data_IF_305340275693
#
_entry.id   IF_305340275693
#
_cell.length_a   1.000
_cell.length_b   1.000
_cell.length_c   1.000
_cell.angle_alpha   90.00
_cell.angle_beta   90.00
_cell.angle_gamma   90.00
#
_symmetry.space_group_name_H-M   'P 1'
#
loop_
_entity.id
_entity.type
_entity.pdbx_description
1 polymer ?
#
# COMPACT_ATOMS: atom_id res chain seq x y z
N UNK A 1 21.85 5.33 -3.45
CA UNK A 1 22.23 4.87 -2.80
C UNK A 1 20.96 3.32 -2.31
N UNK A 2 19.84 3.97 -1.77
CA UNK A 2 18.30 3.61 -1.34
C UNK A 2 18.07 3.01 -2.66
N UNK A 3 17.76 3.80 -3.52
CA UNK A 3 17.16 3.31 -5.17
C UNK A 3 17.84 2.36 -5.91
N UNK A 4 18.93 2.09 -5.58
CA UNK A 4 19.84 1.14 -5.59
C UNK A 4 19.86 -0.19 -5.10
N UNK A 5 19.61 -0.38 -3.59
CA UNK A 5 18.47 -1.00 -2.81
C UNK A 5 17.49 -1.58 -3.28
N UNK A 6 16.35 -1.14 -3.71
CA UNK A 6 15.55 -1.34 -4.29
C UNK A 6 15.20 -1.93 -5.47
N UNK A 7 15.89 -1.36 -6.16
CA UNK A 7 16.42 -1.67 -7.76
C UNK A 7 16.91 -3.49 -7.58
N UNK A 8 17.61 -3.47 -6.76
CA UNK A 8 19.00 -5.10 -6.37
C UNK A 8 17.82 -6.24 -5.80
N UNK A 9 16.76 -5.69 -4.63
CA UNK A 9 15.73 -6.56 -4.20
C UNK A 9 14.69 -6.86 -5.08
N UNK A 10 14.52 -6.44 -6.21
CA UNK A 10 13.43 -5.98 -7.20
C UNK A 10 14.20 -6.95 -8.01
N UNK A 11 15.15 -7.58 -8.26
CA UNK A 11 15.90 -8.40 -9.32
C UNK A 11 16.10 -9.62 -8.53
N UNK A 12 16.08 -9.75 -7.23
CA UNK A 12 15.87 -11.23 -6.46
C UNK A 12 14.34 -11.56 -6.70
N UNK A 13 13.35 -10.71 -6.25
CA UNK A 13 12.01 -10.88 -6.16
C UNK A 13 11.88 -11.62 -8.13
N UNK A 14 11.62 -10.74 -8.93
CA UNK A 14 11.97 -10.60 -10.26
C UNK A 14 12.73 -12.18 -10.35
N UNK A 15 13.99 -12.84 -9.88
CA UNK A 15 14.24 -14.10 -10.39
C UNK A 15 13.19 -15.65 -9.41
N UNK A 16 12.79 -15.01 -8.16
CA UNK A 16 12.11 -16.01 -7.60
C UNK A 16 10.77 -15.93 -8.11
N UNK A 17 10.12 -15.20 -8.25
CA UNK A 17 8.42 -15.00 -9.01
C UNK A 17 8.66 -15.14 -10.07
N UNK A 18 9.32 -15.26 -10.87
CA UNK A 18 9.68 -14.65 -12.64
C UNK A 18 8.45 -13.76 -13.25
N UNK A 19 8.50 -12.70 -12.27
CA UNK A 19 7.90 -11.51 -12.36
C UNK A 19 8.59 -10.10 -13.14
N UNK A 20 7.59 -9.53 -14.02
CA UNK A 20 8.00 -8.29 -14.16
C UNK A 20 8.89 -6.98 -13.42
N UNK A 21 9.50 -6.30 -13.45
CA UNK A 21 10.13 -5.02 -12.46
C UNK A 21 8.86 -3.90 -11.82
N UNK A 22 7.76 -3.70 -12.59
CA UNK A 22 6.61 -3.28 -12.48
C UNK A 22 6.04 -3.99 -11.27
N UNK A 23 5.87 -4.90 -11.31
CA UNK A 23 4.79 -5.83 -10.11
C UNK A 23 5.97 -6.21 -9.01
N UNK A 24 7.44 -6.30 -8.76
CA UNK A 24 8.04 -6.32 -8.05
C UNK A 24 8.39 -5.49 -6.96
N UNK A 25 8.71 -4.10 -7.77
CA UNK A 25 9.57 -2.89 -6.57
C UNK A 25 8.65 -2.51 -5.25
N UNK A 26 7.39 -2.88 -5.79
CA UNK A 26 6.45 -2.74 -4.56
C UNK A 26 7.24 -3.59 -3.19
N UNK A 27 7.44 -4.77 -3.31
CA UNK A 27 8.07 -5.93 -2.57
C UNK A 27 9.24 -4.87 -1.65
N UNK A 28 10.09 -4.74 -3.57
CA UNK A 28 11.87 -4.59 -2.44
C UNK A 28 11.25 -3.09 -1.78
N UNK A 29 10.69 -2.11 -1.81
CA UNK A 29 10.22 -1.11 -0.79
C UNK A 29 9.92 -1.70 0.22
N UNK A 30 8.70 -2.18 0.49
CA UNK A 30 8.52 -3.07 1.85
C UNK A 30 9.30 -3.74 2.60
N UNK A 31 9.75 -4.35 1.56
CA UNK A 31 11.07 -5.40 2.72
C UNK A 31 11.77 -4.14 3.07
N UNK A 32 12.69 -3.31 2.71
CA UNK A 32 13.24 -2.41 3.05
C UNK A 32 13.01 -1.73 4.43
N UNK A 33 11.15 -1.28 4.27
CA UNK A 33 11.15 -0.81 5.50
C UNK A 33 10.81 -1.81 6.34
N UNK A 34 10.74 -3.41 5.98
CA UNK A 34 10.51 -4.28 7.12
C UNK A 34 11.89 -4.49 8.03
N UNK A 35 13.23 -4.47 7.42
CA UNK A 35 14.22 -4.75 7.68
C UNK A 35 14.94 -3.46 8.40
N UNK A 36 14.61 -2.42 8.33
CA UNK A 36 15.00 -0.86 8.84
C UNK A 36 14.13 -0.72 10.11
N UNK A 37 12.79 -1.52 10.34
CA UNK A 37 11.69 -1.27 11.16
C UNK A 37 12.32 -2.46 12.08
N UNK A 38 12.47 -3.48 11.90
CA UNK A 38 12.86 -4.66 12.80
C UNK A 38 14.63 -4.27 13.62
N UNK A 39 15.11 -3.81 12.83
CA UNK A 39 16.31 -2.85 13.43
C UNK A 39 16.08 -1.68 14.31
N UNK A 40 15.21 -0.55 13.70
CA UNK A 40 14.90 0.08 15.04
C UNK A 40 14.24 0.16 16.31
N UNK A 41 13.17 -1.28 15.91
CA UNK A 41 12.85 -2.10 17.59
C UNK A 41 13.98 -2.31 18.46
N UNK A 42 15.19 -2.05 17.78
CA UNK A 42 16.19 -2.64 18.91
C UNK A 42 17.28 -1.34 19.30
N UNK A 43 16.20 -0.22 18.44
CA UNK A 43 17.17 1.03 18.79
C UNK A 43 18.44 1.14 17.49
N UNK A 44 18.58 0.41 16.77
CA UNK A 44 19.97 0.37 15.56
C UNK A 44 19.16 0.88 14.27
N UNK A 45 18.24 1.65 14.12
CA UNK A 45 17.66 1.99 12.94
C UNK A 45 18.42 2.34 11.78
N UNK A 46 19.85 3.22 12.16
CA UNK A 46 21.04 3.29 11.00
C UNK A 46 21.35 2.13 10.58
N UNK A 47 22.19 0.98 11.40
CA UNK A 47 22.56 -0.12 11.28
C UNK A 47 21.30 -0.80 10.16
N UNK A 48 19.87 -0.92 10.77
CA UNK A 48 19.38 -1.33 10.09
C UNK A 48 19.28 -0.77 8.38
N UNK A 49 19.52 0.51 7.87
CA UNK A 49 19.61 1.05 6.66
C UNK A 49 20.66 0.42 6.27
N UNK A 50 22.09 -0.05 6.79
CA UNK A 50 23.30 -0.59 6.20
C UNK A 50 22.61 -1.89 5.74
N UNK A 51 22.03 -2.64 7.05
CA UNK A 51 22.02 -4.04 6.56
C UNK A 51 20.50 -3.82 5.45
N UNK A 52 19.97 -3.33 5.00
CA UNK A 52 18.89 -3.36 3.90
C UNK A 52 19.55 -3.04 2.69
N UNK A 53 21.00 -2.28 2.76
CA UNK A 53 21.56 -2.24 1.80
C UNK A 53 22.51 -3.62 1.81
N UNK A 54 23.66 -4.09 2.25
CA UNK A 54 23.59 -5.07 2.08
C UNK A 54 23.17 -6.80 2.00
N UNK A 55 22.30 -6.89 2.42
CA UNK A 55 21.31 -7.67 1.79
C UNK A 55 21.10 -7.57 0.94
N UNK A 56 20.43 -6.64 0.03
CA UNK A 56 20.26 -5.95 -1.04
C UNK A 56 21.63 -6.09 -2.13
N UNK A 57 22.69 -6.37 -1.90
CA UNK A 57 23.69 -6.75 -2.66
C UNK A 57 23.98 -8.10 -3.00
N UNK A 58 23.59 -9.29 -1.49
CA UNK A 58 23.67 -10.38 -1.29
C UNK A 58 22.72 -11.05 -1.93
N UNK A 59 21.34 -10.48 -2.50
CA UNK A 59 19.65 -10.71 -2.81
C UNK A 59 20.48 -10.37 -4.30
N UNK A 60 21.23 -9.76 -5.16
CA UNK A 60 21.19 -9.81 -6.36
C UNK A 60 22.27 -10.87 -6.96
N UNK A 61 23.40 -11.20 -5.86
CA UNK A 61 24.24 -11.90 -6.40
C UNK A 61 23.64 -13.48 -6.30
N UNK A 62 22.63 -13.39 -5.50
CA UNK A 62 21.52 -14.93 -5.71
C UNK A 62 20.68 -14.88 -6.77
N UNK A 63 20.33 -14.23 -6.84
CA UNK A 63 19.14 -14.10 -7.85
C UNK A 63 20.11 -13.97 -9.45
N UNK A 64 21.51 -13.75 -9.63
CA UNK A 64 22.59 -13.79 -10.37
C UNK A 64 22.89 -15.78 -10.79
N UNK A 65 23.43 -16.05 -9.61
CA UNK A 65 23.25 -17.42 -9.32
C UNK A 65 22.39 -18.12 -10.04
N UNK A 66 20.98 -17.96 -8.70
CA UNK A 66 20.06 -18.87 -9.79
C UNK A 66 19.66 -18.91 -10.71
N UNK A 67 19.57 -17.63 -11.89
CA UNK A 67 19.32 -17.52 -13.57
C UNK A 67 20.50 -18.02 -14.30
N UNK A 68 21.52 -18.20 -13.78
CA UNK A 68 22.63 -19.02 -14.39
C UNK A 68 22.56 -20.72 -14.35
N UNK A 69 22.39 -20.59 -13.23
CA UNK A 69 22.40 -21.75 -12.78
C UNK A 69 21.10 -22.81 -13.61
N UNK A 70 19.87 -21.91 -13.50
CA UNK A 70 18.62 -22.40 -14.07
C UNK A 70 18.44 -22.19 -15.55
N UNK A 71 19.41 -21.44 -16.28
CA UNK A 71 19.26 -21.32 -17.53
C UNK A 71 18.60 -20.36 -18.13
N UNK A 72 17.90 -19.52 -17.06
CA UNK A 72 16.66 -18.57 -17.34
C UNK A 72 17.50 -17.02 -17.66
N UNK A 73 18.76 -17.02 -17.27
CA UNK A 73 18.92 -15.60 -17.34
C UNK A 73 18.58 -14.22 -18.11
N UNK A 74 18.54 -14.95 -19.72
CA UNK A 74 17.64 -14.05 -20.61
C UNK A 74 16.25 -14.24 -20.10
N UNK A 75 15.10 -14.59 -19.49
CA UNK A 75 13.76 -14.16 -18.98
C UNK A 75 14.17 -13.46 -17.53
N UNK A 76 14.87 -13.67 -17.24
CA UNK A 76 15.19 -12.62 -15.94
C UNK A 76 15.65 -10.90 -16.76
N UNK A 77 16.83 -10.77 -17.12
CA UNK A 77 16.61 -10.02 -18.08
C UNK A 77 15.85 -9.07 -18.19
N UNK A 78 15.19 -9.47 -19.15
CA UNK A 78 13.66 -9.11 -19.79
C UNK A 78 12.40 -8.83 -18.68
N UNK A 79 12.60 -9.57 -17.49
CA UNK A 79 11.79 -9.22 -16.54
C UNK A 79 11.84 -8.05 -15.83
N UNK A 80 13.18 -7.73 -15.44
CA UNK A 80 14.21 -6.67 -15.25
C UNK A 80 14.71 -5.49 -15.76
N UNK A 81 14.66 -5.55 -16.90
CA UNK A 81 14.96 -4.25 -17.98
C UNK A 81 13.53 -4.58 -18.71
N UNK A 82 12.48 -4.25 -18.01
CA UNK A 82 11.26 -3.95 -18.76
C UNK A 82 11.00 -2.81 -19.11
N UNK A 83 9.76 -2.27 -20.02
CA UNK A 83 9.37 -0.81 -19.59
C UNK A 83 9.08 -0.30 -18.50
N UNK A 84 8.34 -1.01 -17.70
CA UNK A 84 8.41 -0.84 -15.70
C UNK A 84 9.61 0.08 -15.44
N UNK A 85 10.60 -0.80 -15.58
CA UNK A 85 12.00 0.04 -15.41
C UNK A 85 12.82 1.34 -15.65
N UNK A 86 12.22 1.40 -17.11
CA UNK A 86 12.18 2.56 -18.12
C UNK A 86 11.29 3.94 -17.32
N UNK A 87 10.15 3.34 -17.10
CA UNK A 87 9.48 4.16 -16.59
C UNK A 87 9.64 4.97 -14.93
N UNK A 88 9.81 3.13 -14.14
CA UNK A 88 10.62 4.06 -12.70
C UNK A 88 11.43 4.72 -12.79
N UNK A 89 12.88 4.02 -13.75
CA UNK A 89 13.83 5.43 -13.87
C UNK A 89 13.63 6.79 -13.98
N UNK A 90 12.61 6.90 -15.13
CA UNK A 90 12.50 8.29 -15.92
C UNK A 90 11.75 9.24 -14.63
N UNK A 91 10.47 8.68 -14.26
CA UNK A 91 9.98 8.89 -12.69
C UNK A 91 10.69 9.30 -11.68
N UNK A 92 11.79 8.39 -11.12
CA UNK A 92 12.71 8.34 -9.94
C UNK A 92 13.47 9.86 -9.92
N UNK A 93 13.93 9.62 -11.85
CA UNK A 93 14.89 11.12 -12.03
C UNK A 93 14.34 12.40 -11.63
N UNK A 94 12.99 12.44 -12.64
CA UNK A 94 11.91 13.36 -12.32
C UNK A 94 11.78 13.91 -10.89
N UNK A 95 11.53 13.42 -9.85
CA UNK A 95 11.23 13.07 -8.57
C UNK A 95 12.45 13.91 -7.93
N UNK A 96 13.93 13.55 -7.83
CA UNK A 96 15.05 13.70 -8.01
C UNK A 96 15.02 15.42 -8.29
N UNK A 97 15.06 15.71 -9.38
CA UNK A 97 15.08 16.93 -9.86
C UNK A 97 14.05 17.97 -9.40
N UNK A 98 12.55 17.60 -9.40
CA UNK A 98 11.35 18.03 -8.67
C UNK A 98 11.73 18.38 -7.42
N UNK A 99 12.12 17.73 -6.57
CA UNK A 99 12.46 17.74 -5.20
C UNK A 99 13.57 18.50 -5.04
N UNK A 100 14.32 18.79 -5.95
CA UNK A 100 15.67 19.83 -5.17
C UNK A 100 15.09 21.20 -5.33
N UNK A 101 15.75 21.81 -3.81
CA UNK A 101 15.34 22.58 -3.28
C UNK A 101 14.03 22.76 -2.99
N UNK A 102 12.91 21.84 -3.55
CA UNK A 102 11.89 21.87 -2.80
C UNK A 102 11.48 21.80 -1.04
N UNK A 103 10.48 23.19 -0.97
CA UNK A 103 9.87 23.27 0.14
C UNK A 103 8.60 22.11 0.64
N UNK A 104 8.72 21.58 2.24
CA UNK A 104 7.69 20.73 2.48
C UNK A 104 6.02 21.70 2.33
N UNK A 105 5.42 21.48 2.52
CA UNK A 105 4.00 21.99 2.49
C UNK A 105 3.22 21.47 4.08
N UNK A 106 4.05 22.61 4.81
CA UNK A 106 3.85 22.08 5.87
C UNK A 106 2.40 21.87 6.52
N UNK A 107 1.51 22.34 5.97
CA UNK A 107 0.16 22.32 6.47
C UNK A 107 -0.48 21.20 5.84
N UNK A 108 -0.18 20.15 4.64
CA UNK A 108 -0.73 19.36 4.56
C UNK A 108 0.24 17.88 5.36
N UNK A 109 1.38 18.21 5.48
CA UNK A 109 2.52 17.49 6.14
C UNK A 109 1.92 17.00 7.31
N UNK A 110 1.69 15.46 7.45
CA UNK A 110 1.65 14.87 8.39
C UNK A 110 2.63 15.07 9.76
N UNK A 111 2.65 15.40 10.95
CA UNK A 111 3.39 16.25 11.46
C UNK A 111 3.67 14.98 12.48
N UNK A 112 3.31 13.54 12.62
CA UNK A 112 3.59 12.55 13.33
C UNK A 112 4.54 11.91 12.52
N UNK A 113 4.90 11.72 11.50
CA UNK A 113 5.26 11.13 10.05
C UNK A 113 6.84 12.35 10.07
N UNK A 114 6.65 13.61 10.10
CA UNK A 114 8.13 14.11 9.91
C UNK A 114 8.91 14.21 11.39
N UNK A 115 8.31 14.42 12.72
CA UNK A 115 8.39 14.19 14.12
C UNK A 115 9.38 12.86 14.10
N UNK A 116 9.02 11.81 13.71
CA UNK A 116 9.17 10.44 14.00
C UNK A 116 10.24 10.44 12.85
N UNK A 117 10.80 10.90 11.51
CA UNK A 117 12.33 10.69 11.17
C UNK A 117 13.10 11.68 11.43
N UNK A 118 12.55 12.79 12.01
CA UNK A 118 13.90 13.33 13.10
C UNK A 118 14.10 12.85 14.07
N UNK A 119 13.11 12.00 15.30
CA UNK A 119 13.62 11.30 16.10
C UNK A 119 14.81 10.08 15.95
N UNK A 120 14.24 9.29 14.19
CA UNK A 120 15.03 8.33 14.17
C UNK A 120 16.90 8.87 13.85
N UNK A 121 16.65 10.25 13.30
CA UNK A 121 18.19 10.89 13.05
C UNK A 121 18.35 11.06 14.36
N UNK A 122 17.94 11.51 15.29
CA UNK A 122 18.36 12.08 16.18
C UNK A 122 18.59 10.47 17.38
N UNK A 123 18.03 10.10 17.72
CA UNK A 123 17.98 8.98 18.11
C UNK A 123 17.78 7.48 18.07
N UNK A 124 18.27 7.07 16.70
CA UNK A 124 18.43 6.28 16.23
C UNK A 124 17.18 5.12 16.54
N UNK A 125 15.95 5.40 17.41
CA UNK A 125 15.41 3.89 17.85
C UNK A 125 13.64 5.11 17.71
N UNK A 126 12.86 3.79 17.75
CA UNK A 126 11.51 4.49 17.92
C UNK A 126 10.99 4.83 19.39
N UNK A 127 11.69 5.32 20.16
CA UNK A 127 11.47 5.92 22.00
C UNK A 127 11.12 7.20 21.91
N UNK A 128 11.42 7.46 20.82
CA UNK A 128 10.85 9.07 20.88
C UNK A 128 9.71 9.22 19.86
N UNK A 129 9.19 8.61 19.27
CA UNK A 129 7.74 8.57 18.51
C UNK A 129 6.85 9.41 18.75
N UNK A 130 6.37 10.24 18.00
CA UNK A 130 5.05 10.97 18.96
C UNK A 130 4.03 10.19 18.92
N UNK A 131 3.24 10.74 19.74
CA UNK A 131 1.41 9.92 20.47
C UNK A 131 0.33 10.91 19.70
N UNK A 132 -0.16 10.17 18.78
CA UNK A 132 -1.25 11.02 18.24
C UNK A 132 -2.51 10.74 19.57
N UNK A 133 -3.33 11.69 19.88
CA UNK A 133 -4.11 11.26 20.87
C UNK A 133 -3.71 10.44 22.05
N UNK A 134 -2.26 10.19 22.49
CA UNK A 134 -2.18 9.46 23.20
C UNK A 134 -2.02 7.64 22.91
N UNK A 135 -1.98 7.77 21.50
CA UNK A 135 -1.50 6.76 20.58
C UNK A 135 -0.43 6.77 20.00
N UNK A 136 0.51 5.81 20.21
CA UNK A 136 2.14 6.01 19.59
C UNK A 136 1.79 5.42 17.97
N UNK A 137 2.05 6.23 17.17
CA UNK A 137 2.23 6.28 15.55
C UNK A 137 3.45 5.24 15.29
N UNK A 138 2.48 4.04 14.38
CA UNK A 138 3.47 3.30 13.92
C UNK A 138 4.09 3.78 12.39
N UNK A 139 5.79 3.95 12.47
CA UNK A 139 6.76 4.11 12.27
C UNK A 139 6.90 4.24 10.41
N UNK A 140 6.11 3.14 9.87
CA UNK A 140 6.68 2.25 8.68
C UNK A 140 6.46 3.26 7.41
N UNK A 141 5.47 4.09 7.07
CA UNK A 141 5.97 5.25 6.26
C UNK A 141 7.32 6.16 6.64
N UNK A 142 7.63 6.89 7.78
CA UNK A 142 8.42 7.52 8.76
C UNK A 142 9.76 6.58 7.80
N UNK A 143 9.77 5.52 8.57
CA UNK A 143 10.76 4.50 7.73
C UNK A 143 11.44 4.44 6.49
N UNK A 144 10.45 4.42 5.66
CA UNK A 144 10.91 4.67 4.58
C UNK A 144 11.70 5.83 4.41
N UNK A 145 10.95 6.56 4.85
CA UNK A 145 11.30 8.18 4.31
C UNK A 145 12.53 8.58 5.04
N UNK A 146 13.26 7.79 5.97
CA UNK A 146 14.57 7.82 7.05
C UNK A 146 15.40 7.26 6.19
N UNK A 147 14.95 6.11 5.84
CA UNK A 147 16.47 5.68 4.65
C UNK A 147 16.82 6.59 3.89
N UNK A 148 16.17 7.53 3.50
CA UNK A 148 16.64 9.00 2.33
C UNK A 148 17.52 9.73 2.93
N UNK A 149 17.57 9.76 4.34
CA UNK A 149 17.48 11.02 4.84
C UNK A 149 19.01 10.40 6.19
N UNK A 150 18.82 9.40 6.18
CA UNK A 150 19.69 8.10 7.07
C UNK A 150 21.64 8.51 6.98
N UNK A 151 21.48 8.28 5.08
CA UNK A 151 23.23 8.44 4.85
C UNK A 151 23.31 9.48 4.58
N UNK A 152 22.67 10.63 4.58
CA UNK A 152 23.63 12.04 4.46
C UNK A 152 23.56 12.52 6.19
N UNK A 153 22.52 12.24 6.90
CA UNK A 153 22.95 12.45 8.41
C UNK A 153 22.09 13.74 8.83
N UNK A 154 21.35 14.65 7.75
CA UNK A 154 20.75 15.53 7.37
C UNK A 154 19.06 15.38 6.83
N UNK A 155 18.37 16.13 7.78
CA UNK A 155 17.01 16.33 7.47
C UNK A 155 16.77 17.03 6.82
N UNK A 156 16.44 17.04 5.47
CA UNK A 156 16.23 17.96 4.76
C UNK A 156 15.07 17.64 3.97
N UNK A 157 14.20 18.66 3.28
CA UNK A 157 12.70 18.40 2.94
C UNK A 157 13.10 17.63 1.43
N UNK A 158 14.33 18.44 0.43
CA UNK A 158 14.42 17.26 -0.61
C UNK A 158 14.29 15.85 -0.60
N UNK A 159 15.67 15.57 0.17
CA UNK A 159 15.69 13.85 0.68
C UNK A 159 14.17 13.00 1.20
N UNK A 160 13.33 14.04 1.98
CA UNK A 160 12.19 13.34 2.55
C UNK A 160 11.08 13.50 1.20
N UNK A 161 11.07 14.35 0.42
CA UNK A 161 10.08 14.24 -0.83
C UNK A 161 10.68 13.49 -1.60
N UNK A 162 11.74 13.43 -1.93
CA UNK A 162 12.39 12.27 -2.89
C UNK A 162 11.65 10.73 -2.21
N UNK A 163 11.96 10.67 -1.11
CA UNK A 163 11.62 9.00 -0.40
C UNK A 163 10.28 9.23 -0.98
N UNK A 164 9.78 10.20 -0.63
CA UNK A 164 8.18 10.12 -0.69
C UNK A 164 7.60 9.65 -2.09
N UNK A 165 7.81 10.14 -3.22
CA UNK A 165 8.16 10.27 -4.39
C UNK A 165 8.50 8.95 -4.86
N UNK A 166 9.50 8.31 -4.94
CA UNK A 166 10.06 7.05 -4.65
C UNK A 166 8.97 5.74 -4.20
N UNK A 167 8.50 6.11 -3.27
CA UNK A 167 7.58 4.85 -2.72
C UNK A 167 5.83 5.47 -3.30
N UNK A 168 5.74 6.54 -3.30
CA UNK A 168 4.40 6.64 -4.67
C UNK A 168 4.78 5.87 -6.01
N UNK A 169 5.78 6.00 -6.80
CA UNK A 169 5.75 5.49 -7.69
C UNK A 169 5.93 3.97 -8.23
N UNK A 170 6.78 3.78 -6.91
CA UNK A 170 6.79 2.03 -6.74
C UNK A 170 5.32 1.06 -6.17
N UNK A 171 4.33 2.22 -5.51
CA UNK A 171 3.02 1.36 -5.32
C UNK A 171 2.04 1.38 -6.28
N UNK A 172 2.44 2.25 -7.26
CA UNK A 172 1.60 2.32 -8.22
C UNK A 172 1.62 1.99 -9.73
N UNK A 173 3.03 1.47 -9.68
CA UNK A 173 3.31 1.03 -11.06
C UNK A 173 2.94 -0.87 -11.49
N UNK A 174 2.17 -1.60 -10.18
CA UNK A 174 1.65 -2.65 -10.48
C UNK A 174 0.66 -2.40 -11.60
N UNK A 175 0.01 -1.40 -11.47
CA UNK A 175 -0.88 -0.85 -12.28
C UNK A 175 -0.24 -0.58 -14.02
N UNK A 176 0.58 -1.08 -13.86
CA UNK A 176 0.82 -0.92 -15.29
C UNK A 176 1.74 -2.51 -15.83
N UNK A 177 1.81 -3.31 -14.92
CA UNK A 177 2.45 -4.37 -14.79
C UNK A 177 1.87 -5.49 -15.70
N UNK A 178 1.02 -5.55 -16.07
CA UNK A 178 0.20 -6.55 -17.39
C UNK A 178 -0.17 -5.82 -18.76
N UNK A 179 0.10 -4.38 -18.75
CA UNK A 179 -0.16 -3.80 -20.10
C UNK A 179 1.05 -4.64 -20.93
N UNK A 180 0.06 -4.38 -22.32
CA UNK A 180 1.31 -5.39 -23.83
C UNK A 180 1.69 -4.02 -24.25
N UNK A 181 3.02 -3.73 -23.64
CA UNK A 181 3.81 -2.96 -24.24
C UNK A 181 4.53 -2.18 -25.54
N UNK A 182 4.09 -3.39 -26.32
CA UNK A 182 4.28 -4.04 -27.76
C UNK A 182 3.39 -2.77 -28.31
N UNK A 183 2.19 -2.41 -27.72
CA UNK A 183 1.27 -1.31 -28.40
C UNK A 183 1.49 -0.05 -27.63
N UNK A 184 2.66 0.56 -27.97
CA UNK A 184 3.22 1.78 -26.78
C UNK A 184 2.03 3.17 -26.79
N UNK A 185 1.08 2.86 -27.11
CA UNK A 185 -0.05 3.79 -26.95
C UNK A 185 -0.88 3.60 -26.03
N UNK A 186 -1.22 2.60 -25.55
CA UNK A 186 -2.24 2.62 -24.35
C UNK A 186 -1.65 2.89 -23.10
N UNK A 187 -0.10 1.93 -22.70
CA UNK A 187 1.03 2.32 -22.09
C UNK A 187 1.30 3.21 -21.51
N UNK A 188 1.53 4.33 -23.01
CA UNK A 188 1.80 5.86 -22.91
C UNK A 188 0.71 6.57 -21.84
N UNK A 189 -0.93 5.88 -22.11
CA UNK A 189 -1.92 6.79 -21.54
C UNK A 189 -2.63 7.07 -19.98
N UNK A 190 -2.17 4.78 -19.87
CA UNK A 190 -2.36 4.43 -18.74
C UNK A 190 -1.48 5.03 -17.33
N UNK A 191 -0.18 5.46 -17.53
CA UNK A 191 1.00 6.14 -16.81
C UNK A 191 0.15 7.42 -16.19
N UNK A 192 0.17 8.11 -17.50
CA UNK A 192 -0.59 10.10 -16.80
C UNK A 192 -2.15 9.81 -16.48
N UNK A 193 -2.33 8.76 -16.47
CA UNK A 193 -4.25 8.50 -16.03
C UNK A 193 -3.86 7.58 -14.86
N UNK A 194 -2.96 6.73 -14.44
CA UNK A 194 -2.46 6.61 -12.71
C UNK A 194 -2.27 7.72 -12.09
N UNK A 195 -1.11 9.05 -12.53
CA UNK A 195 -0.76 9.46 -12.01
C UNK A 195 -2.16 10.93 -11.72
N UNK A 196 -3.17 11.17 -12.76
CA UNK A 196 -4.12 11.97 -12.51
C UNK A 196 -4.91 11.62 -11.58
N UNK A 197 -5.22 9.57 -11.49
CA UNK A 197 -6.25 9.34 -10.50
C UNK A 197 -5.65 9.76 -8.84
N UNK A 198 -4.45 10.06 -8.85
CA UNK A 198 -3.73 10.36 -7.52
C UNK A 198 -4.27 12.03 -7.37
N UNK A 199 -4.47 12.70 -8.53
CA UNK A 199 -4.42 14.35 -8.10
C UNK A 199 -6.11 14.49 -7.72
N UNK A 200 -7.13 13.39 -8.39
CA UNK A 200 -8.48 13.33 -7.79
C UNK A 200 -8.82 13.88 -6.58
N UNK A 201 -7.82 13.28 -5.60
CA UNK A 201 -8.18 13.69 -3.89
C UNK A 201 -7.73 15.77 -3.93
N UNK A 202 -7.23 16.11 -4.96
CA UNK A 202 -7.16 17.30 -4.59
C UNK A 202 -5.93 17.96 -3.68
N UNK A 203 -6.55 18.72 -2.63
CA UNK A 203 -5.78 19.50 -1.97
C UNK A 203 -6.06 18.70 -0.50
N UNK A 204 -6.71 17.54 -0.44
CA UNK A 204 -6.80 16.77 0.44
C UNK A 204 -6.06 15.44 -0.16
N UNK A 205 -5.54 15.22 -0.91
CA UNK A 205 -4.54 14.18 -1.08
C UNK A 205 -2.87 14.72 -1.71
N UNK A 206 -2.04 15.65 -0.74
CA UNK A 206 -1.13 16.31 -1.63
C UNK A 206 0.54 15.14 -1.46
N UNK A 207 0.13 14.15 -2.30
CA UNK A 207 0.51 12.93 -1.90
C UNK A 207 2.40 13.88 -2.82
N UNK A 208 2.54 14.44 -3.40
CA UNK A 208 4.06 14.75 -4.19
C UNK A 208 4.88 16.29 -3.49
N UNK A 209 3.66 16.95 -2.52
CA UNK A 209 4.93 17.87 -1.75
C UNK A 209 4.34 18.34 -0.48
N UNK A 210 4.11 17.01 0.04
CA UNK A 210 3.79 16.55 1.82
C UNK A 210 4.07 14.99 1.93
N UNK A 211 4.36 14.82 3.32
CA UNK A 211 4.63 13.88 3.57
C UNK A 211 3.16 13.27 4.61
N UNK A 212 2.11 12.37 3.81
CA UNK A 212 1.29 11.84 4.13
C UNK A 212 1.20 10.73 4.45
N UNK A 213 1.08 9.80 5.61
CA UNK A 213 1.20 8.38 5.64
C UNK A 213 0.06 7.76 5.39
N UNK A 214 -1.37 8.60 5.61
CA UNK A 214 -2.71 7.94 5.09
C UNK A 214 -2.22 8.27 3.63
N UNK A 215 -2.32 8.67 2.66
CA UNK A 215 -1.51 8.49 1.34
C UNK A 215 -1.05 7.59 0.90
N UNK A 216 0.24 6.74 1.69
CA UNK A 216 0.97 5.95 2.07
C UNK A 216 0.02 4.57 2.16
N UNK A 217 -0.52 4.67 3.34
CA UNK A 217 -1.31 3.37 3.64
C UNK A 217 -2.22 3.20 2.35
N UNK A 218 -3.15 4.45 1.47
CA UNK A 218 -3.93 4.25 0.85
C UNK A 218 -3.67 3.28 -0.33
N UNK A 219 -2.09 3.74 -0.90
CA UNK A 219 -1.17 3.42 -1.61
C UNK A 219 -1.17 1.98 -2.10
N UNK A 220 -0.34 1.44 -0.56
CA UNK A 220 0.10 0.01 -0.30
C UNK A 220 -1.44 -0.95 -0.60
N UNK A 221 -2.63 -0.35 -0.13
CA UNK A 221 -3.89 -1.18 -0.03
C UNK A 221 -3.93 -1.30 -1.25
N UNK A 222 -4.02 -0.16 -2.37
CA UNK A 222 -4.82 -0.36 -3.74
C UNK A 222 -3.49 -1.06 -4.61
N UNK A 223 -2.30 -0.95 -4.22
CA UNK A 223 -1.32 -2.23 -4.62
C UNK A 223 -1.96 -3.72 -4.27
N UNK A 224 -2.08 -4.01 -2.88
CA UNK A 224 -2.85 -5.15 -2.25
C UNK A 224 -4.32 -5.57 -3.47
N UNK A 225 -5.17 -4.67 -3.44
CA UNK A 225 -6.48 -4.85 -4.50
C UNK A 225 -5.72 -5.53 -5.70
N UNK A 226 -4.88 -4.66 -6.51
CA UNK A 226 -4.71 -4.71 -7.89
C UNK A 226 -3.69 -6.27 -8.04
N UNK A 227 -2.91 -6.25 -7.19
CA UNK A 227 -2.21 -7.37 -7.13
C UNK A 227 -3.24 -9.08 -6.72
N UNK A 228 -4.19 -8.24 -5.63
CA UNK A 228 -4.94 -9.45 -5.69
C UNK A 228 -5.71 -9.99 -6.85
N UNK A 229 -6.34 -9.02 -7.82
CA UNK A 229 -7.54 -9.21 -8.41
C UNK A 229 -7.33 -8.98 -9.83
N UNK A 230 -5.85 -8.67 -10.08
CA UNK A 230 -5.32 -8.63 -11.36
C UNK A 230 -4.41 -9.85 -11.91
N UNK A 231 -3.84 -10.58 -10.64
CA UNK A 231 -2.78 -11.56 -10.89
C UNK A 231 -3.28 -12.90 -10.90
N UNK A 232 -2.92 -13.94 -11.02
CA UNK A 232 -2.51 -15.37 -10.86
C UNK A 232 -2.79 -15.88 -9.66
N UNK A 233 -3.21 -16.46 -8.92
CA UNK A 233 -3.33 -17.16 -7.43
C UNK A 233 -2.40 -18.15 -7.07
N UNK A 234 -1.16 -17.07 -6.71
CA UNK A 234 0.30 -17.84 -6.91
C UNK A 234 1.06 -18.03 -5.46
N UNK A 235 2.00 -18.07 -5.14
CA UNK A 235 2.46 -18.14 -4.04
C UNK A 235 3.30 -16.30 -3.95
N UNK A 236 3.53 -15.78 -5.55
CA UNK A 236 3.94 -14.63 -5.40
C UNK A 236 2.76 -13.47 -4.32
N UNK A 237 1.54 -13.72 -4.67
CA UNK A 237 -0.08 -12.82 -4.47
C UNK A 237 -0.13 -12.79 -2.99
N UNK A 238 0.39 -13.88 -2.46
CA UNK A 238 0.09 -13.91 -0.86
C UNK A 238 1.76 -13.67 0.01
N UNK A 239 2.47 -13.84 -0.49
CA UNK A 239 3.92 -12.98 -0.56
C UNK A 239 3.64 -11.52 -0.11
N UNK A 240 3.27 -11.26 -1.48
CA UNK A 240 2.72 -9.78 -1.38
C UNK A 240 1.79 -9.21 -0.84
N UNK A 241 0.71 -9.85 -0.38
CA UNK A 241 0.03 -9.56 0.36
C UNK A 241 0.47 -9.42 1.99
N UNK A 242 0.99 -10.77 2.78
CA UNK A 242 1.54 -10.59 3.14
C UNK A 242 2.38 -9.54 4.19
N UNK A 243 3.62 -9.10 3.16
CA UNK A 243 4.54 -8.03 3.03
C UNK A 243 3.95 -6.83 3.37
N UNK A 244 2.73 -6.58 2.75
CA UNK A 244 1.59 -5.43 2.23
C UNK A 244 0.91 -5.14 3.32
N UNK A 245 0.36 -6.12 3.87
CA UNK A 245 -0.49 -6.35 4.94
C UNK A 245 0.23 -6.09 6.34
N UNK A 246 2.03 -6.50 6.64
CA UNK A 246 2.22 -6.09 7.42
C UNK A 246 2.71 -4.67 7.53
N UNK A 247 2.77 -3.71 5.97
CA UNK A 247 3.35 -2.71 5.74
C UNK A 247 2.07 -1.97 6.51
N UNK A 248 1.10 -2.02 5.95
CA UNK A 248 -0.38 -1.36 6.79
C UNK A 248 -0.45 -1.63 8.08
N UNK A 249 -0.10 -2.44 8.90
CA UNK A 249 -0.01 -2.39 10.27
C UNK A 249 1.09 -2.03 10.81
N UNK A 250 1.76 -1.23 9.88
CA UNK A 250 2.89 -0.36 10.88
C UNK A 250 3.45 0.48 10.01
N UNK A 251 2.55 1.77 9.39
CA UNK A 251 2.72 2.34 8.39
C UNK A 251 1.92 3.54 9.24
N UNK A 252 0.70 3.29 9.85
CA UNK A 252 -0.29 4.67 10.93
C UNK A 252 -1.27 3.56 11.89
N UNK A 253 -1.39 4.33 13.07
CA UNK A 253 -3.05 3.33 13.40
C UNK A 253 -4.09 3.91 12.35
N UNK A 254 -4.88 2.69 12.22
CA UNK A 254 -6.04 2.35 10.95
C UNK A 254 -5.88 1.69 10.23
N UNK A 255 -4.63 1.43 9.94
CA UNK A 255 -3.80 0.92 8.57
C UNK A 255 -3.86 -0.65 8.26
N UNK A 256 -4.39 -1.11 10.32
CA UNK A 256 -4.72 -2.43 10.49
C UNK A 256 -6.04 -2.93 9.94
N UNK A 257 -6.76 -1.58 10.06
CA UNK A 257 -8.19 -2.15 9.25
C UNK A 257 -8.47 -2.50 8.09
N UNK A 258 -7.69 -1.57 6.83
CA UNK A 258 -6.94 -1.47 5.90
C UNK A 258 -6.29 -3.13 5.62
N UNK A 259 -5.75 -3.72 6.35
CA UNK A 259 -5.14 -5.01 6.28
C UNK A 259 -6.10 -6.20 6.63
N UNK A 260 -6.91 -5.31 7.72
CA UNK A 260 -8.23 -7.00 7.79
C UNK A 260 -9.22 -6.73 7.04
N UNK A 261 -9.84 -5.02 6.00
CA UNK A 261 -10.36 -5.19 5.23
C UNK A 261 -9.86 -6.18 3.75
N UNK A 262 -8.68 -6.04 3.70
CA UNK A 262 -8.37 -7.28 2.42
C UNK A 262 -8.55 -8.47 2.58
N UNK A 263 -7.88 -8.87 4.05
CA UNK A 263 -8.62 -10.31 4.33
C UNK A 263 -9.81 -10.38 4.17
N UNK A 264 -10.62 -9.50 4.72
CA UNK A 264 -12.00 -9.97 4.50
C UNK A 264 -12.54 -10.30 3.00
N UNK A 265 -11.99 -9.28 1.68
CA UNK A 265 -12.32 -9.39 0.70
C UNK A 265 -11.79 -10.81 -0.03
N UNK A 266 -10.61 -11.00 0.39
CA UNK A 266 -10.02 -12.59 0.10
C UNK A 266 -11.36 -13.52 0.59
N UNK A 267 -11.45 -13.46 1.90
CA UNK A 267 -12.41 -14.73 2.15
C UNK A 267 -14.12 -14.51 1.43
N UNK A 268 -14.26 -12.93 1.13
CA UNK A 268 -15.60 -13.14 0.59
C UNK A 268 -15.57 -13.64 -0.66
N UNK A 269 -14.41 -13.45 -1.43
CA UNK A 269 -13.87 -13.92 -2.64
C UNK A 269 -14.26 -15.55 -3.21
N UNK A 270 -13.87 -15.98 -2.21
CA UNK A 270 -13.18 -17.08 -1.66
C UNK A 270 -14.39 -18.12 -1.24
N UNK A 271 -15.19 -17.34 -0.88
CA UNK A 271 -16.14 -17.56 -0.10
C UNK A 271 -17.54 -17.69 -2.04
N UNK A 272 -17.44 -16.38 -2.21
CA UNK A 272 -18.42 -16.21 -3.41
C UNK A 272 -18.18 -17.01 -4.80
N UNK A 273 -16.37 -17.45 -5.05
CA UNK A 273 -16.16 -18.44 -6.01
C UNK A 273 -15.80 -19.51 -5.92
N UNK A 274 -15.85 -19.72 -4.54
CA UNK A 274 -16.58 -21.36 -4.11
C UNK A 274 -16.10 -22.38 -4.83
N UNK A 275 -14.40 -22.67 -3.96
CA UNK A 275 -13.76 -24.12 -3.87
C UNK A 275 -12.71 -24.83 -5.21
N UNK A 276 -13.66 -24.30 -6.57
CA UNK A 276 -12.90 -24.90 -7.70
C UNK A 276 -11.63 -24.57 -7.70
N UNK A 277 -11.06 -23.29 -7.22
CA UNK A 277 -10.16 -23.10 -7.58
C UNK A 277 -9.03 -23.11 -6.44
N UNK A 278 -9.72 -23.29 -5.24
CA UNK A 278 -9.50 -23.59 -3.69
C UNK A 278 -8.67 -24.74 -3.61
N UNK A 279 -9.24 -25.85 -4.01
CA UNK A 279 -8.69 -27.24 -3.85
C UNK A 279 -7.15 -27.49 -4.55
N UNK A 280 -6.45 -26.32 -5.72
CA UNK A 280 -5.56 -26.86 -6.09
C UNK A 280 -4.30 -25.89 -5.19
N UNK A 281 -4.93 -25.06 -4.55
CA UNK A 281 -4.33 -23.81 -3.42
C UNK A 281 -3.61 -24.97 -2.58
N UNK A 282 -4.72 -26.17 -1.87
CA UNK A 282 -4.21 -26.88 -0.73
C UNK A 282 -3.12 -28.03 -1.44
N UNK A 283 -3.96 -28.30 -2.61
CA UNK A 283 -3.00 -29.37 -3.24
C UNK A 283 -1.29 -29.21 -3.04
N UNK A 284 -0.34 -27.85 -3.39
CA UNK A 284 0.99 -28.21 -3.30
C UNK A 284 1.25 -27.35 -1.94
N UNK A 285 2.40 -28.19 -1.36
CA UNK A 285 3.28 -27.68 0.07
C UNK A 285 3.62 -26.32 -0.07
N UNK A 286 4.20 -25.70 -1.37
CA UNK A 286 4.69 -24.27 -1.37
C UNK A 286 3.56 -23.41 -1.39
N UNK A 287 2.32 -23.13 -1.45
CA UNK A 287 0.96 -22.65 -1.78
C UNK A 287 0.31 -22.73 -0.52
N UNK A 288 0.48 -23.32 0.56
CA UNK A 288 0.20 -23.19 1.98
C UNK A 288 1.06 -22.22 3.12
N UNK A 289 2.59 -22.70 2.56
CA UNK A 289 3.93 -21.97 3.37
C UNK A 289 3.37 -20.35 2.84
N UNK A 290 2.93 -20.12 1.65
CA UNK A 290 2.66 -18.85 1.49
C UNK A 290 1.35 -18.08 1.85
N UNK A 291 0.25 -18.41 2.46
CA UNK A 291 -0.74 -18.52 3.52
C UNK A 291 -0.31 -18.56 4.83
N UNK A 292 0.66 -19.31 4.78
CA UNK A 292 0.92 -19.69 6.89
C UNK A 292 1.71 -17.84 6.97
N UNK A 293 3.08 -17.40 5.70
CA UNK A 293 3.55 -16.73 5.57
C UNK A 293 3.00 -15.33 5.92
N UNK A 294 1.71 -15.19 5.26
CA UNK A 294 0.62 -14.14 4.75
C UNK A 294 -0.02 -13.47 6.60
N UNK A 295 0.03 -14.77 7.37
CA UNK A 295 -0.61 -14.55 8.27
C UNK A 295 0.32 -14.30 9.43
N UNK A 296 1.70 -15.26 9.50
CA UNK A 296 2.69 -14.56 10.40
C UNK A 296 3.40 -13.31 10.29
N UNK A 297 3.53 -13.02 9.05
CA UNK A 297 4.37 -11.84 8.76
C UNK A 297 3.48 -10.58 9.40
N UNK A 298 1.85 -10.26 9.02
CA UNK A 298 0.87 -9.56 9.34
C UNK A 298 0.73 -9.43 10.88
N UNK A 299 0.73 -10.74 11.84
CA UNK A 299 0.69 -10.73 12.90
C UNK A 299 2.18 -10.16 13.61
N UNK A 300 3.30 -10.67 13.57
CA UNK A 300 4.40 -10.21 14.02
C UNK A 300 4.41 -8.29 13.80
N UNK A 301 4.13 -8.08 12.81
CA UNK A 301 3.87 -6.63 12.09
C UNK A 301 3.11 -5.96 13.01
N UNK A 302 1.84 -5.92 13.35
CA UNK A 302 0.92 -5.59 14.55
C UNK A 302 1.77 -5.73 15.82
N UNK A 303 1.88 -7.38 16.04
CA UNK A 303 1.98 -7.31 17.33
C UNK A 303 3.91 -6.46 17.91
N UNK A 304 4.71 -7.02 16.74
CA UNK A 304 5.96 -6.12 17.32
C UNK A 304 5.76 -4.77 18.08
N UNK A 305 5.08 -3.98 17.27
CA UNK A 305 5.07 -2.36 17.40
C UNK A 305 4.23 -2.09 19.18
N UNK A 306 2.96 -2.84 19.19
CA UNK A 306 2.41 -2.75 20.60
C UNK A 306 2.84 -3.31 21.41
N UNK A 307 3.62 -4.47 21.29
CA UNK A 307 4.68 -4.64 22.61
C UNK A 307 5.80 -3.76 22.19
N UNK A 308 6.18 -3.17 21.54
CA UNK A 308 7.70 -2.26 21.38
C UNK A 308 6.87 -0.46 22.18
N UNK A 309 5.83 -0.54 21.77
CA UNK A 309 5.05 0.77 22.56
C UNK A 309 4.94 0.43 23.75
N UNK A 310 3.82 -0.59 24.38
CA UNK A 310 3.62 -1.10 25.95
C UNK A 310 4.90 -0.87 26.75
N UNK A 311 6.26 -1.59 25.92
CA UNK A 311 7.67 -1.80 26.73
C UNK A 311 7.90 -0.38 27.00
N UNK A 312 8.18 0.94 26.29
CA UNK A 312 8.78 2.19 25.97
C UNK A 312 7.43 2.95 26.61
N UNK A 313 6.45 2.69 27.16
CA UNK A 313 5.46 3.58 27.87
C UNK A 313 4.74 4.94 26.71
N UNK A 314 5.35 4.21 25.70
CA UNK A 314 4.83 4.87 24.33
C UNK A 314 2.88 4.71 24.22
N UNK A 315 2.49 5.79 24.25
CA UNK A 315 0.68 5.15 23.87
C UNK A 315 0.32 4.18 24.56
N UNK A 316 -0.64 4.37 25.16
CA UNK A 316 -1.24 3.36 25.90
C UNK A 316 -3.08 2.68 25.02
N UNK A 317 -2.65 2.57 23.91
CA UNK A 317 -3.55 1.80 23.03
C UNK A 317 -4.90 0.95 23.88
N UNK A 318 -4.77 0.27 24.45
CA UNK A 318 -5.69 -0.19 25.21
C UNK A 318 -5.99 0.39 26.64
N UNK A 319 -5.47 1.41 27.13
CA UNK A 319 -5.60 2.45 27.92
C UNK A 319 -6.62 3.59 27.64
N UNK A 320 -6.40 4.10 26.46
CA UNK A 320 -7.52 4.89 25.29
C UNK A 320 -8.69 4.07 24.80
N UNK A 321 -8.38 2.36 25.18
CA UNK A 321 -9.87 2.10 24.62
C UNK A 321 -10.27 2.27 25.82
N UNK A 322 -9.81 2.46 27.56
CA UNK A 322 -10.96 2.73 28.63
C UNK A 322 -11.78 3.85 28.63
N UNK A 323 -12.32 3.78 28.21
CA UNK A 323 -14.22 4.56 28.96
C UNK A 323 -13.69 5.83 29.22
N UNK A 324 -13.19 7.23 28.69
CA UNK A 324 -13.04 8.88 29.24
C UNK A 324 -14.13 9.17 29.46
N UNK A 325 -14.49 9.78 30.32
CA UNK A 325 -15.60 10.75 31.29
C UNK A 325 -16.75 11.20 30.36
N UNK A 326 -16.42 11.59 29.16
CA UNK A 326 -16.82 12.54 27.95
C UNK A 326 -17.91 11.53 27.13
N UNK A 327 -17.96 11.21 27.48
CA UNK A 327 -18.69 9.46 27.04
C UNK A 327 -20.61 9.64 26.95
N UNK A 328 -21.29 11.26 27.18
CA UNK A 328 -22.71 11.26 27.23
C UNK A 328 -23.30 11.25 26.13
N UNK A 329 -23.16 10.60 24.92
CA UNK A 329 -23.51 10.30 23.82
C UNK A 329 -23.49 8.52 24.04
N UNK A 330 -24.57 8.13 24.07
CA UNK A 330 -25.01 6.59 24.03
C UNK A 330 -24.12 6.17 22.72
N UNK A 331 -24.11 4.54 22.47
CA UNK A 331 -23.99 4.03 21.11
C UNK A 331 -24.78 4.71 19.94
N UNK A 332 -26.10 4.77 20.18
CA UNK A 332 -26.43 5.20 19.20
C UNK A 332 -26.56 6.89 19.09
N UNK A 333 -25.82 7.76 19.73
CA UNK A 333 -26.14 8.80 19.73
C UNK A 333 -24.47 9.01 18.85
N UNK A 334 -23.72 8.46 19.30
CA UNK A 334 -21.84 8.01 18.00
C UNK A 334 -22.45 7.49 17.00
N UNK A 335 -22.92 6.51 17.10
CA UNK A 335 -23.42 5.75 15.39
C UNK A 335 -24.35 6.86 14.64
N UNK A 336 -25.09 7.54 15.40
CA UNK A 336 -25.17 8.66 14.62
C UNK A 336 -25.13 9.83 14.22
N UNK A 337 -23.60 10.55 14.97
CA UNK A 337 -22.62 11.17 14.31
C UNK A 337 -22.08 10.87 13.18
N UNK A 338 -21.80 9.67 13.13
CA UNK A 338 -20.89 8.85 12.14
C UNK A 338 -21.73 8.83 10.87
N UNK A 339 -23.10 8.26 10.84
CA UNK A 339 -23.55 8.17 10.17
C UNK A 339 -24.53 9.71 9.63
N UNK A 340 -24.19 10.19 10.34
CA UNK A 340 -24.78 11.81 9.71
C UNK A 340 -23.49 12.53 9.39
N UNK A 341 -22.05 12.06 9.29
CA UNK A 341 -21.06 12.33 8.71
C UNK A 341 -20.91 12.09 7.68
N UNK A 342 -21.19 10.87 7.61
CA UNK A 342 -21.43 9.78 6.23
C UNK A 342 -22.28 10.64 5.19
N UNK A 343 -23.19 11.08 6.01
CA UNK A 343 -24.55 11.05 5.05
C UNK A 343 -25.09 12.61 4.65
N UNK A 344 -24.09 13.29 5.70
CA UNK A 344 -24.11 14.66 5.26
C UNK A 344 -24.14 15.31 3.82
N UNK A 345 -25.32 15.51 3.45
CA UNK A 345 -25.33 15.85 1.78
C UNK A 345 -24.17 15.85 0.41
N UNK A 346 -23.29 17.27 1.50
CA UNK A 346 -22.07 17.69 0.59
C UNK A 346 -21.17 16.91 0.78
N UNK A 347 -21.13 16.03 1.49
CA UNK A 347 -19.90 14.91 1.62
C UNK A 347 -20.61 13.70 0.78
N UNK A 348 -21.57 13.32 0.89
CA UNK A 348 -22.16 11.59 0.37
C UNK A 348 -21.91 12.04 -1.17
N UNK A 349 -22.63 13.30 -2.05
CA UNK A 349 -22.96 13.52 -3.44
C UNK A 349 -21.78 13.13 -4.44
N UNK A 350 -20.36 13.69 -4.10
CA UNK A 350 -18.97 13.06 -4.72
C UNK A 350 -19.11 11.85 -4.40
N UNK A 351 -18.91 11.35 -3.69
CA UNK A 351 -18.86 9.88 -3.16
C UNK A 351 -19.89 8.86 -4.20
N UNK A 352 -21.24 8.97 -4.46
CA UNK A 352 -21.74 8.30 -5.19
C UNK A 352 -21.60 8.64 -6.73
N UNK A 353 -21.27 9.30 -7.11
CA UNK A 353 -20.97 9.96 -8.50
C UNK A 353 -19.81 9.08 -8.34
N UNK A 354 -18.82 9.13 -7.67
CA UNK A 354 -17.42 8.24 -7.88
C UNK A 354 -17.89 6.70 -7.76
N UNK A 355 -18.91 6.14 -7.10
CA UNK A 355 -19.18 4.79 -7.21
C UNK A 355 -19.81 4.24 -8.11
N UNK A 356 -20.81 5.51 -8.94
CA UNK A 356 -21.53 5.09 -10.54
C UNK A 356 -20.91 5.09 -11.32
N UNK A 357 -19.48 5.91 -11.58
CA UNK A 357 -18.43 5.82 -12.35
C UNK A 357 -18.12 4.32 -12.17
N UNK A 358 -17.28 3.94 -11.27
CA UNK A 358 -16.50 3.11 -10.94
C UNK A 358 -17.49 2.01 -11.74
N UNK A 359 -19.00 1.58 -11.28
CA UNK A 359 -19.84 0.97 -11.59
C UNK A 359 -20.23 0.80 -13.14
N UNK A 360 -20.08 1.97 -13.70
CA UNK A 360 -20.15 2.07 -15.01
C UNK A 360 -18.55 1.30 -15.79
N UNK A 361 -17.81 1.78 -15.29
CA UNK A 361 -16.24 0.88 -16.00
C UNK A 361 -16.39 0.06 -15.52
N UNK A 362 -16.88 -1.31 -14.49
CA UNK A 362 -16.97 -2.28 -14.71
C UNK A 362 -17.83 -3.05 -15.08
N UNK A 363 -19.04 -2.57 -15.04
CA UNK A 363 -20.05 -3.09 -16.53
C UNK A 363 -19.32 -2.71 -18.12
N UNK A 364 -18.80 -1.26 -18.76
CA UNK A 364 -18.01 -1.29 -19.65
C UNK A 364 -17.25 -2.38 -19.99
N UNK A 365 -16.10 -2.70 -18.76
CA UNK A 365 -14.94 -4.01 -18.68
C UNK A 365 -15.48 -5.30 -18.62
N UNK A 366 -16.36 -5.52 -17.80
CA UNK A 366 -17.23 -6.52 -18.29
C UNK A 366 -18.02 -7.14 -19.55
N UNK A 367 -18.46 -5.98 -20.14
CA UNK A 367 -19.50 -5.89 -21.56
C UNK A 367 -17.57 -5.68 -22.60
N UNK A 368 -16.44 -5.88 -22.23
CA UNK A 368 -15.18 -5.77 -22.96
C UNK A 368 -14.65 -7.23 -22.90
N UNK A 369 -15.03 -8.24 -21.42
CA UNK A 369 -14.78 -9.27 -21.50
C UNK A 369 -14.80 -10.60 -22.63
N UNK A 370 -14.17 -11.39 -22.80
CA UNK A 370 -14.20 -12.27 -23.73
C UNK A 370 -14.49 -13.42 -23.21
N UNK A 371 -15.85 -14.61 -23.35
CA UNK A 371 -16.18 -15.38 -22.90
C UNK A 371 -17.17 -15.44 -21.83
N UNK A 372 -18.02 -16.29 -21.38
CA UNK A 372 -19.17 -16.03 -20.21
C UNK A 372 -18.59 -16.29 -19.05
N UNK A 373 -17.70 -17.02 -18.45
CA UNK A 373 -17.02 -17.04 -17.55
C UNK A 373 -16.20 -15.74 -17.14
N UNK A 374 -15.43 -15.50 -18.14
CA UNK A 374 -14.30 -14.02 -17.59
C UNK A 374 -15.94 -12.97 -17.49
N UNK A 375 -16.93 -12.63 -18.28
CA UNK A 375 -17.85 -11.94 -17.76
C UNK A 375 -18.59 -12.12 -16.81
N UNK A 376 -18.41 -13.22 -16.10
CA UNK A 376 -19.16 -13.37 -14.72
C UNK A 376 -17.95 -12.93 -13.73
N UNK A 377 -16.39 -13.36 -13.82
CA UNK A 377 -15.85 -13.67 -13.16
C UNK A 377 -15.53 -11.83 -12.58
N UNK A 378 -15.74 -10.87 -13.77
CA UNK A 378 -15.61 -9.38 -13.86
C UNK A 378 -16.86 -9.10 -12.72
N UNK A 379 -17.71 -9.42 -12.95
CA UNK A 379 -19.01 -9.04 -11.83
C UNK A 379 -19.09 -9.73 -10.82
N UNK A 380 -19.05 -10.76 -10.44
CA UNK A 380 -18.15 -10.92 -8.79
C UNK A 380 -17.31 -10.37 -8.70
N UNK A 381 -16.27 -10.36 -9.16
CA UNK A 381 -15.40 -8.93 -8.57
C UNK A 381 -15.42 -7.71 -8.36
N UNK A 382 -16.25 -7.18 -9.08
CA UNK A 382 -17.08 -6.02 -9.29
C UNK A 382 -18.11 -5.49 -7.86
N UNK A 383 -18.98 -6.83 -7.44
CA UNK A 383 -19.71 -7.01 -6.49
C UNK A 383 -18.58 -7.09 -5.04
N UNK A 384 -18.10 -8.32 -5.16
CA UNK A 384 -16.86 -7.95 -3.98
C UNK A 384 -16.24 -7.01 -3.17
N UNK A 385 -16.17 -5.66 -4.62
CA UNK A 385 -15.00 -4.55 -3.96
C UNK A 385 -16.51 -3.35 -3.64
N UNK A 386 -17.22 -3.79 -4.14
CA UNK A 386 -18.96 -3.06 -3.62
C UNK A 386 -18.79 -3.32 -2.22
N UNK A 387 -18.84 -4.62 -2.25
CA UNK A 387 -19.49 -5.18 -0.62
C UNK A 387 -18.47 -4.94 0.32
N UNK A 388 -17.05 -5.24 0.06
CA UNK A 388 -15.74 -4.77 0.88
C UNK A 388 -16.29 -2.89 0.79
N UNK A 389 -16.54 -2.26 0.62
CA UNK A 389 -16.72 -0.57 0.50
C UNK A 389 -17.74 -0.64 1.70
N UNK A 390 -18.76 -1.17 1.90
CA UNK A 390 -20.01 -1.15 2.33
C UNK A 390 -19.34 -1.50 3.91
N UNK A 391 -19.05 -2.97 4.04
CA UNK A 391 -18.32 -3.43 4.93
C UNK A 391 -17.05 -2.47 5.56
N UNK A 392 -16.30 -1.77 5.09
CA UNK A 392 -15.07 -0.86 5.03
C UNK A 392 -16.40 0.61 6.03
N UNK A 393 -17.05 0.80 5.19
CA UNK A 393 -17.79 1.86 6.12
C UNK A 393 -18.00 1.58 6.79
N UNK A 394 -18.43 0.19 7.59
CA UNK A 394 -18.99 -0.18 8.71
C UNK A 394 -17.96 -0.63 9.73
N UNK A 395 -16.67 -0.86 9.41
CA UNK A 395 -15.28 -1.36 9.98
C UNK A 395 -15.21 0.45 10.62
N UNK A 396 -15.26 1.59 9.93
CA UNK A 396 -14.71 2.46 10.07
C UNK A 396 -15.14 2.97 10.84
N UNK A 397 -16.90 2.85 11.14
CA UNK A 397 -18.39 3.52 11.92
C UNK A 397 -17.66 3.36 12.76
N UNK A 398 -17.35 1.45 13.17
CA UNK A 398 -17.12 0.93 14.05
C UNK A 398 -15.95 1.44 15.33
N UNK A 399 -14.73 1.85 14.56
CA UNK A 399 -12.99 1.96 14.68
C UNK A 399 -13.80 3.61 15.41
N UNK A 400 -14.74 4.50 14.73
CA UNK A 400 -14.55 5.84 15.58
C UNK A 400 -15.74 5.79 16.79
N UNK A 401 -16.15 4.72 17.02
CA UNK A 401 -17.28 4.46 17.96
C UNK A 401 -16.55 3.96 18.87
N UNK A 402 -15.62 3.20 18.93
CA UNK A 402 -14.67 1.96 19.93
C UNK A 402 -13.71 2.13 20.27
N UNK A 403 -12.69 2.99 19.01
CA UNK A 403 -11.10 2.56 19.11
C UNK A 403 -10.34 3.97 19.36
N UNK A 404 -10.96 5.07 18.36
CA UNK A 404 -10.31 6.36 18.45
C UNK A 404 -10.90 7.42 19.46
N UNK A 405 -10.27 7.83 20.56
CA UNK A 405 -10.44 9.00 20.81
C UNK A 405 -11.26 9.78 19.88
N UNK A 406 -12.03 10.51 20.17
CA UNK A 406 -13.06 11.13 19.28
C UNK A 406 -12.25 12.51 19.54
N UNK A 407 -10.98 13.12 18.80
CA UNK A 407 -9.66 14.17 18.71
C UNK A 407 -9.69 14.08 17.47
N UNK A 408 -10.23 15.39 17.23
CA UNK A 408 -10.50 16.26 15.51
C UNK A 408 -11.30 15.47 14.60
N UNK A 409 -12.14 16.47 14.30
CA UNK A 409 -13.15 16.70 13.04
C UNK A 409 -13.02 15.49 12.50
N UNK A 410 -14.16 13.91 13.05
CA UNK A 410 -14.79 13.04 12.74
C UNK A 410 -15.00 13.23 11.51
N UNK A 411 -15.77 14.03 10.42
CA UNK A 411 -15.88 14.55 9.25
C UNK A 411 -14.58 14.44 8.20
N UNK A 412 -13.39 15.19 8.82
CA UNK A 412 -12.44 14.86 7.68
C UNK A 412 -11.18 13.15 7.60
N UNK A 413 -11.70 12.83 8.96
CA UNK A 413 -10.86 11.46 8.82
C UNK A 413 -12.01 10.63 8.26
N UNK A 414 -13.02 10.64 7.76
CA UNK A 414 -13.91 9.77 7.28
C UNK A 414 -13.81 10.04 5.93
N UNK A 415 -13.69 11.24 5.55
CA UNK A 415 -13.56 11.70 3.88
C UNK A 415 -12.40 11.41 3.75
N UNK A 416 -10.94 11.04 4.59
CA UNK A 416 -9.99 10.42 3.64
C UNK A 416 -9.94 9.29 3.40
N UNK A 417 -10.61 8.31 4.76
CA UNK A 417 -10.49 7.07 4.64
C UNK A 417 -11.57 6.61 3.16
N UNK A 418 -12.67 7.31 2.93
CA UNK A 418 -14.09 7.43 1.85
C UNK A 418 -12.49 7.55 0.46
N UNK A 419 -11.83 8.39 0.37
CA UNK A 419 -10.88 9.27 -0.95
C UNK A 419 -9.87 8.49 -1.13
N UNK A 420 -9.63 7.31 -0.20
CA UNK A 420 -8.52 6.11 -0.18
C UNK A 420 -9.16 5.35 -1.03
N UNK A 421 -10.28 4.52 -0.82
CA UNK A 421 -10.88 3.94 -0.92
C UNK A 421 -11.45 3.67 -2.80
N UNK A 422 -11.91 5.39 -3.05
CA UNK A 422 -12.33 5.43 -4.44
C UNK A 422 -11.17 5.43 -4.96
N UNK A 423 -10.28 6.13 -4.64
CA UNK A 423 -8.29 6.06 -5.50
C UNK A 423 -7.96 4.74 -5.67
N UNK A 424 -8.23 3.80 -4.56
CA UNK A 424 -7.69 2.47 -5.21
C UNK A 424 -8.59 1.45 -5.71
N UNK A 425 -10.22 1.91 -5.98
CA UNK A 425 -10.67 1.41 -6.90
C UNK A 425 -10.72 1.77 -8.29
N UNK A 426 -10.48 3.14 -8.10
CA UNK A 426 -9.98 4.09 -9.55
C UNK A 426 -8.80 3.24 -10.28
N UNK A 427 -7.69 2.84 -9.25
CA UNK A 427 -6.28 2.93 -9.80
C UNK A 427 -6.67 1.09 -10.33
N UNK A 428 -7.81 0.26 -9.82
CA UNK A 428 -8.03 -1.17 -10.09
C UNK A 428 -8.57 -1.17 -10.93
N UNK A 429 -9.61 0.08 -11.42
CA UNK A 429 -10.94 0.72 -12.94
C UNK A 429 -9.65 0.44 -13.89
N UNK A 430 -8.75 1.58 -14.10
CA UNK A 430 -7.60 1.57 -14.55
C UNK A 430 -6.85 0.53 -14.86
N UNK A 431 -6.03 -0.28 -14.34
CA UNK A 431 -5.40 -1.44 -14.90
C UNK A 431 -6.64 -2.25 -15.51
N UNK A 432 -7.97 -2.38 -15.13
CA UNK A 432 -8.90 -3.18 -15.46
C UNK A 432 -9.50 -3.07 -16.67
N UNK A 433 -9.37 -1.58 -17.29
CA UNK A 433 -10.10 -1.20 -18.70
C UNK A 433 -8.59 -1.16 -19.58
N UNK A 434 -7.11 -1.38 -19.20
CA UNK A 434 -6.16 -1.49 -20.15
C UNK A 434 -6.15 -2.33 -20.17
N UNK A 435 -5.91 -3.62 -19.20
CA UNK A 435 -5.83 -5.02 -19.65
C UNK A 435 -6.98 -5.72 -20.73
N UNK A 436 -8.28 -5.62 -20.44
CA UNK A 436 -8.96 -5.56 -21.05
C UNK A 436 -9.06 -5.11 -22.74
N UNK A 437 -8.85 -3.95 -22.64
CA UNK A 437 -8.86 -3.17 -24.20
C UNK A 437 -7.16 -3.54 -24.96
N UNK A 438 -6.31 -4.28 -24.16
CA UNK A 438 -5.49 -5.12 -24.88
C UNK A 438 -5.62 -5.97 -25.42
N UNK A 439 -6.51 -7.17 -24.46
CA UNK A 439 -6.96 -8.26 -25.13
C UNK A 439 -7.78 -8.49 -26.35
N UNK A 440 -8.95 -7.51 -26.29
CA UNK A 440 -10.13 -7.52 -27.39
C UNK A 440 -9.60 -7.45 -28.35
N UNK A 441 -9.02 -5.74 -28.48
CA UNK A 441 -9.36 -5.50 -30.32
C UNK A 441 -8.07 -5.94 -31.00
N UNK A 442 -7.19 -6.89 -30.86
CA UNK A 442 -5.97 -7.44 -31.44
C UNK A 442 -5.30 -8.70 -31.09
N UNK A 443 -6.45 -9.42 -30.67
CA UNK A 443 -6.46 -11.09 -31.03
C UNK A 443 -7.25 -10.76 -32.97
#
# INVERSE_FOLDING_TARGET
MICLSVIFLTVMFSAIFRRGFAQTVPLAVILDVLIVYAAGLLGLAKIGVYAALIISVICVVFAVVISVGGGDGRALFFNVFSVGFAVFLITAAAVFVLSRNAALDHSFTDKYTLNTVQALISGGSFKDVPEAAGIAVPPGYAVFIYMFTALTGRVTDSNMLTGAGIFVIAMILPVLGKINWRKGYLALAAFPLAFAVLTIGGSRFPIYNALNADAGAILVFAMMLVTYMCCEQCGYVYWTLGLASAMLCIIRPGGELLAILMLVIIVIDIAALGFYEVGELFAAPSKWISVVFYFVVTAFAFASWWIFAGRNGLGRFFKSIQITPERDLGFSGRLGQVFKALFDGKTILPYVVWILIFLVICAGAALLAEGFWNRIRTGIQAVTVLMAFVLFLFILAFAYTYVYPITTNVKESVDWYITAFIIAMLLYSVNMIVNRFTDRFFA
#
